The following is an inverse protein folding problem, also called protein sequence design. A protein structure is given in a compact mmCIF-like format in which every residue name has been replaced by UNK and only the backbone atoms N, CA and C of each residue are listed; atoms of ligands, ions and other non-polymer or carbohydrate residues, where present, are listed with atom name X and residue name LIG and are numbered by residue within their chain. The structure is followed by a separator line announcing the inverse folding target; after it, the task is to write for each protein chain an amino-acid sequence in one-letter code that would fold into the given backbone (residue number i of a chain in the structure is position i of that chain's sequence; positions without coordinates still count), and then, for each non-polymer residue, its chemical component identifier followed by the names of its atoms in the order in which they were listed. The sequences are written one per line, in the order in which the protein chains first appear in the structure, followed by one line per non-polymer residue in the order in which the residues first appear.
data_IF_183947699828
#
_entry.id   IF_183947699828
#
_cell.length_a   1.000
_cell.length_b   1.000
_cell.length_c   1.000
_cell.angle_alpha   90.00
_cell.angle_beta   90.00
_cell.angle_gamma   90.00
#
_symmetry.space_group_name_H-M   'P 1'
#
loop_
_entity.id
_entity.type
_entity.pdbx_description
1 polymer ?
#
# COMPACT_ATOMS: atom_id res chain seq x y z
N UNK A 1 14.89 -8.80 24.64
CA UNK A 1 13.89 -7.92 24.14
C UNK A 1 12.87 -9.47 23.42
N UNK A 2 13.30 -10.99 22.34
CA UNK A 2 12.82 -11.20 22.27
C UNK A 2 11.84 -12.52 23.68
N UNK A 3 12.34 -12.24 24.44
CA UNK A 3 10.98 -13.24 25.65
C UNK A 3 10.19 -12.33 26.04
N UNK A 4 10.25 -10.88 26.50
CA UNK A 4 9.34 -10.24 27.08
C UNK A 4 8.42 -9.82 25.76
N UNK A 5 8.22 -10.15 24.29
CA UNK A 5 7.34 -10.27 23.26
C UNK A 5 7.12 -11.75 23.55
N UNK A 6 7.15 -12.93 23.49
CA UNK A 6 6.45 -13.68 23.61
C UNK A 6 5.40 -14.22 24.62
N UNK A 7 6.09 -13.47 26.04
CA UNK A 7 4.85 -13.55 26.86
C UNK A 7 4.11 -12.56 26.90
N UNK A 8 4.29 -11.20 26.23
CA UNK A 8 3.25 -10.76 25.67
C UNK A 8 2.09 -10.94 24.57
N UNK A 9 2.83 -11.94 23.98
CA UNK A 9 1.93 -12.76 22.74
C UNK A 9 1.23 -14.25 22.96
N UNK A 10 1.36 -14.65 24.56
CA UNK A 10 1.10 -15.80 25.50
C UNK A 10 1.96 -17.19 24.88
N UNK A 11 3.00 -16.99 24.16
CA UNK A 11 3.85 -18.15 23.45
C UNK A 11 4.66 -18.46 24.84
N UNK A 12 5.06 -19.96 25.15
CA UNK A 12 6.06 -20.39 25.59
C UNK A 12 7.39 -19.91 25.14
N UNK A 13 8.26 -19.55 26.37
CA UNK A 13 9.29 -18.93 26.34
C UNK A 13 10.46 -19.75 25.84
N UNK A 14 10.27 -21.51 25.91
CA UNK A 14 10.80 -22.57 25.56
C UNK A 14 11.74 -22.43 24.15
N UNK A 15 13.23 -21.61 25.06
CA UNK A 15 14.34 -21.89 23.60
C UNK A 15 14.31 -23.05 22.85
N UNK A 16 13.91 -24.18 23.24
CA UNK A 16 13.60 -25.30 22.28
C UNK A 16 12.79 -25.89 21.62
N UNK A 17 12.28 -24.88 21.71
CA UNK A 17 10.84 -24.70 20.40
C UNK A 17 10.92 -23.85 19.29
N UNK A 18 11.93 -22.70 19.94
CA UNK A 18 12.46 -21.60 19.35
C UNK A 18 13.35 -22.02 17.86
N UNK A 19 13.93 -23.33 17.83
CA UNK A 19 15.06 -24.05 16.87
C UNK A 19 14.36 -24.42 15.71
N UNK A 20 13.11 -24.75 16.02
CA UNK A 20 12.60 -25.57 14.83
C UNK A 20 11.03 -24.90 14.34
N UNK A 21 10.36 -23.78 15.34
CA UNK A 21 9.17 -23.56 14.79
C UNK A 21 9.02 -21.61 14.31
N UNK A 22 8.68 -21.71 13.33
CA UNK A 22 8.15 -19.90 13.57
C UNK A 22 7.15 -19.55 13.77
N UNK A 23 6.88 -19.15 15.17
CA UNK A 23 5.52 -18.84 15.64
C UNK A 23 4.29 -18.58 15.07
N UNK A 24 3.20 -18.47 14.72
CA UNK A 24 2.28 -17.82 14.35
C UNK A 24 2.17 -16.36 13.99
N UNK A 25 2.40 -15.42 13.32
CA UNK A 25 2.11 -13.58 13.59
C UNK A 25 4.00 -13.56 13.54
N UNK A 26 4.16 -14.20 13.50
CA UNK A 26 5.86 -13.52 13.49
C UNK A 26 6.08 -12.62 12.04
N UNK A 27 5.49 -12.61 11.37
CA UNK A 27 5.10 -11.75 10.03
C UNK A 27 4.32 -10.16 10.26
N UNK A 28 3.90 -10.16 11.04
CA UNK A 28 3.53 -9.00 11.94
C UNK A 28 4.53 -7.76 12.58
N UNK A 29 5.48 -8.57 12.98
CA UNK A 29 6.34 -8.28 14.02
C UNK A 29 7.61 -7.36 13.37
N UNK A 30 7.87 -7.95 11.59
CA UNK A 30 8.23 -6.93 10.99
C UNK A 30 8.25 -5.67 10.56
N UNK A 31 9.02 -5.00 10.62
CA UNK A 31 9.31 -3.85 10.08
C UNK A 31 10.31 -3.33 9.02
N UNK A 32 10.06 -2.96 8.41
CA UNK A 32 11.10 -2.80 6.71
C UNK A 32 11.52 -1.47 6.07
N UNK A 33 10.94 -0.65 7.71
CA UNK A 33 10.50 0.82 7.40
C UNK A 33 12.22 1.45 7.08
N UNK A 34 13.03 0.88 7.74
CA UNK A 34 14.39 1.72 7.72
C UNK A 34 15.60 0.50 6.98
N UNK A 35 15.10 -0.96 7.28
CA UNK A 35 15.85 -1.77 6.84
C UNK A 35 15.66 -1.97 4.69
N UNK A 36 14.71 -2.00 4.68
CA UNK A 36 14.97 -1.83 2.91
C UNK A 36 15.48 -0.71 2.32
N UNK A 37 16.34 -0.34 1.25
CA UNK A 37 16.64 0.94 1.00
C UNK A 37 15.80 1.41 -0.30
N UNK A 38 14.95 0.91 -0.80
CA UNK A 38 13.99 1.09 -1.46
C UNK A 38 12.71 1.12 -1.32
N UNK A 39 11.80 1.93 -2.03
CA UNK A 39 10.69 1.75 -2.12
C UNK A 39 9.85 1.92 -3.57
N UNK A 40 8.65 1.16 -3.89
CA UNK A 40 7.98 1.29 -5.17
C UNK A 40 7.00 2.77 -5.53
N UNK A 41 7.49 3.48 -6.36
CA UNK A 41 6.97 4.68 -6.40
C UNK A 41 5.72 4.59 -7.37
N UNK A 42 4.38 4.96 -6.77
CA UNK A 42 3.09 5.27 -8.35
C UNK A 42 3.24 6.23 -8.77
N UNK A 43 3.22 6.29 -10.63
CA UNK A 43 2.52 7.12 -11.32
C UNK A 43 1.22 6.22 -11.68
N UNK A 44 -0.24 6.86 -10.82
CA UNK A 44 -1.41 6.91 -11.41
C UNK A 44 -1.92 7.20 -12.47
N UNK A 45 -1.05 7.66 -13.48
CA UNK A 45 -1.59 8.29 -14.93
C UNK A 45 -0.93 6.77 -15.65
N UNK A 46 -0.40 6.56 -15.43
CA UNK A 46 0.15 5.11 -16.29
C UNK A 46 -0.46 3.45 -15.74
N UNK A 47 -1.12 3.45 -14.51
CA UNK A 47 -2.24 2.51 -13.72
C UNK A 47 -2.85 2.50 -14.41
N UNK A 48 -3.23 0.89 -15.09
CA UNK A 48 -4.06 0.14 -15.88
C UNK A 48 -5.42 -0.82 -14.90
N UNK A 49 -5.34 -0.37 -13.80
CA UNK A 49 -5.55 -1.41 -12.74
C UNK A 49 -5.41 -2.73 -12.98
N UNK A 50 -4.41 -3.32 -13.05
CA UNK A 50 -4.50 -5.06 -14.04
C UNK A 50 -4.14 -5.33 -12.41
N UNK A 51 -3.79 -5.15 -11.46
CA UNK A 51 -3.70 -6.00 -10.00
C UNK A 51 -2.26 -6.46 -9.82
N UNK A 52 -1.23 -6.59 -11.27
CA UNK A 52 -0.54 -7.67 -10.63
C UNK A 52 0.93 -7.18 -9.92
N UNK A 53 0.94 -5.96 -9.64
CA UNK A 53 1.54 -5.87 -8.62
C UNK A 53 1.37 -6.32 -7.33
N UNK A 54 -0.24 -6.32 -7.05
CA UNK A 54 -0.42 -6.72 -5.40
C UNK A 54 -0.40 -7.90 -5.79
N UNK A 55 -0.68 -9.09 -7.16
CA UNK A 55 -1.08 -10.67 -6.79
C UNK A 55 0.50 -10.85 -6.71
N UNK A 56 1.94 -10.01 -7.03
CA UNK A 56 3.15 -10.79 -7.24
C UNK A 56 3.47 -10.22 -5.62
N UNK A 57 3.34 -9.70 -5.33
CA UNK A 57 3.94 -8.22 -3.93
C UNK A 57 3.68 -10.27 -2.31
N UNK A 58 5.13 -10.61 -2.52
CA UNK A 58 5.50 -11.44 -1.46
C UNK A 58 4.95 -11.53 -0.11
N UNK A 59 5.10 -10.07 0.37
CA UNK A 59 4.46 -9.70 1.93
C UNK A 59 3.44 -9.11 1.71
N UNK A 60 2.66 -9.01 0.93
CA UNK A 60 1.22 -7.97 1.13
C UNK A 60 1.49 -6.63 1.30
N UNK A 61 2.66 -5.54 0.80
CA UNK A 61 2.51 -4.84 1.16
C UNK A 61 2.57 -3.90 0.04
N UNK A 62 1.68 -4.14 -0.81
CA UNK A 62 0.80 -3.88 -2.25
C UNK A 62 -0.90 -4.20 -1.84
N UNK A 63 -1.51 -2.89 -1.92
CA UNK A 63 -2.91 -2.99 -1.60
C UNK A 63 -3.68 -2.23 -3.12
N UNK A 64 -4.28 -2.59 -3.64
CA UNK A 64 -5.23 -1.76 -4.51
C UNK A 64 -6.92 -1.25 -4.05
N UNK A 65 -7.54 -0.13 -4.19
CA UNK A 65 -9.12 -0.05 -3.89
C UNK A 65 -9.11 0.95 -4.76
N UNK A 66 -10.50 0.98 -5.32
CA UNK A 66 -11.24 1.87 -6.05
C UNK A 66 -12.28 2.81 -4.65
N UNK A 67 -12.56 3.61 -5.13
CA UNK A 67 -12.93 5.09 -4.43
C UNK A 67 -13.74 5.54 -5.15
N UNK A 68 -14.93 5.99 -5.75
CA UNK A 68 -16.28 6.38 -5.54
C UNK A 68 -15.46 7.90 -5.66
N UNK A 69 -16.11 8.72 -6.85
CA UNK A 69 -15.95 10.19 -7.10
C UNK A 69 -16.01 10.91 -5.62
N UNK A 70 -17.57 10.86 -5.06
CA UNK A 70 -18.23 11.74 -4.58
C UNK A 70 -17.72 10.92 -3.01
N UNK A 71 -17.07 10.41 -2.57
CA UNK A 71 -16.68 9.72 -1.27
C UNK A 71 -14.93 10.24 -1.21
N UNK A 72 -14.17 9.94 -2.86
CA UNK A 72 -12.78 10.71 -2.57
C UNK A 72 -12.96 12.02 -2.33
N UNK A 73 -13.92 12.70 -2.72
CA UNK A 73 -13.81 14.24 -2.63
C UNK A 73 -14.51 14.67 -0.89
N UNK A 74 -14.76 13.79 -0.86
CA UNK A 74 -15.71 13.80 1.07
C UNK A 74 -14.12 13.46 1.60
N UNK A 75 -13.63 13.12 1.69
CA UNK A 75 -12.10 12.34 2.77
C UNK A 75 -11.23 13.42 1.68
N UNK A 76 -11.38 13.90 1.22
CA UNK A 76 -10.30 14.93 0.72
C UNK A 76 -10.40 16.31 1.24
N UNK A 77 -11.90 16.31 1.22
CA UNK A 77 -11.89 17.58 1.97
C UNK A 77 -11.81 17.60 3.89
N UNK A 78 -11.95 16.86 4.45
CA UNK A 78 -11.27 16.85 5.64
C UNK A 78 -9.74 17.13 5.80
N UNK A 79 -9.11 17.29 4.86
CA UNK A 79 -7.62 17.37 5.25
C UNK A 79 -7.33 18.69 4.68
N UNK A 80 -6.89 19.36 6.00
CA UNK A 80 -6.86 21.33 5.89
C UNK A 80 -5.80 21.71 4.81
N UNK A 81 -5.15 20.95 4.49
CA UNK A 81 -4.13 21.43 3.85
C UNK A 81 -4.02 20.93 2.39
N UNK A 82 -3.71 21.67 1.30
CA UNK A 82 -4.43 22.05 -0.17
C UNK A 82 -2.82 21.15 -0.97
N UNK A 83 -1.81 21.42 -0.01
CA UNK A 83 -0.93 20.16 -0.75
C UNK A 83 -0.48 19.07 -0.44
N UNK A 84 -1.56 18.90 0.59
CA UNK A 84 -1.69 17.47 1.08
C UNK A 84 -2.95 16.92 0.45
N UNK A 85 -4.03 17.41 0.28
CA UNK A 85 -5.03 16.73 -0.34
C UNK A 85 -4.50 16.67 -1.74
N UNK A 86 -3.88 17.59 -2.44
CA UNK A 86 -3.11 17.00 -3.95
C UNK A 86 -2.23 16.12 -3.40
N UNK A 87 -1.23 15.90 -2.54
CA UNK A 87 -0.49 14.39 -2.77
C UNK A 87 -1.04 13.34 -2.64
N UNK A 88 -2.28 12.99 -1.79
CA UNK A 88 -3.37 11.79 -1.62
C UNK A 88 -4.05 11.63 -3.29
N UNK A 89 -4.77 13.09 -3.63
CA UNK A 89 -5.29 12.79 -4.65
C UNK A 89 -4.45 12.46 -5.90
N UNK A 90 -2.92 12.38 -6.27
CA UNK A 90 -2.13 11.75 -6.99
C UNK A 90 -2.09 10.03 -6.81
N UNK A 91 -2.27 9.91 -5.72
CA UNK A 91 -2.45 8.19 -5.62
C UNK A 91 -3.72 7.83 -6.13
N UNK A 92 -4.81 8.41 -6.43
CA UNK A 92 -5.66 7.75 -7.80
C UNK A 92 -5.62 7.97 -8.87
N UNK A 93 -6.12 6.96 -9.73
CA UNK A 93 -5.96 7.55 -11.40
C UNK A 93 -7.52 7.02 -12.00
N UNK A 94 -7.56 7.83 -12.99
CA UNK A 94 -8.80 7.18 -13.93
C UNK A 94 -8.54 5.74 -14.51
N UNK A 95 -9.18 5.49 -14.35
CA UNK A 95 -8.46 3.50 -15.20
C UNK A 95 -9.93 3.38 -16.29
N UNK A 96 -9.48 2.92 -17.73
CA UNK A 96 -10.55 2.17 -18.11
C UNK A 96 -11.97 1.77 -17.61
N UNK A 97 -11.01 0.36 -16.94
CA UNK A 97 -11.98 -0.60 -16.14
C UNK A 97 -12.86 0.21 -15.19
N UNK A 98 -12.78 1.54 -14.61
CA UNK A 98 -13.11 1.57 -13.36
C UNK A 98 -13.67 2.72 -13.23
N UNK A 99 -13.47 3.79 -14.20
CA UNK A 99 -14.15 5.24 -14.72
C UNK A 99 -14.41 5.20 -16.37
N UNK A 100 -13.69 4.78 -16.81
CA UNK A 100 -14.47 4.73 -18.37
C UNK A 100 -15.98 4.00 -18.71
N UNK A 101 -15.68 3.10 -17.88
CA UNK A 101 -16.64 1.83 -18.17
C UNK A 101 -17.87 1.88 -17.36
N UNK A 102 -18.13 3.11 -16.49
CA UNK A 102 -18.52 3.32 -15.55
C UNK A 102 -19.40 4.81 -15.91
N UNK A 103 -18.79 5.68 -16.23
CA UNK A 103 -18.97 6.86 -16.69
C UNK A 103 -20.19 6.78 -18.22
N UNK A 104 -19.58 5.58 -19.25
CA UNK A 104 -20.52 5.25 -20.58
C UNK A 104 -21.83 4.47 -20.00
N UNK A 105 -21.84 3.69 -19.13
CA UNK A 105 -23.05 3.84 -18.08
C UNK A 105 -24.51 4.36 -17.74
N UNK A 106 -23.16 5.41 -17.09
CA UNK A 106 -24.16 6.42 -16.17
C UNK A 106 -24.37 6.10 -15.23
N UNK A 107 -23.26 5.70 -14.20
CA UNK A 107 -23.15 5.38 -13.07
C UNK A 107 -21.55 6.14 -12.35
N UNK A 108 -21.77 5.89 -11.60
CA UNK A 108 -20.68 6.84 -10.49
C UNK A 108 -19.61 5.93 -11.06
N UNK A 109 -18.82 6.68 -11.45
CA UNK A 109 -17.10 6.08 -11.61
C UNK A 109 -16.49 6.23 -10.53
N UNK A 110 -15.50 5.29 -10.40
CA UNK A 110 -14.33 5.15 -9.25
C UNK A 110 -13.18 5.16 -10.18
N UNK A 111 -12.45 5.90 -8.96
CA UNK A 111 -10.79 6.13 -8.91
C UNK A 111 -10.16 5.03 -8.31
N UNK A 112 -9.23 4.40 -8.87
CA UNK A 112 -8.49 3.12 -8.76
C UNK A 112 -6.92 4.05 -7.95
N UNK A 113 -6.32 3.30 -6.83
CA UNK A 113 -5.41 3.79 -6.32
C UNK A 113 -4.39 2.55 -5.66
N UNK A 114 -3.23 2.19 -6.14
CA UNK A 114 -2.05 1.41 -5.30
C UNK A 114 -1.41 2.07 -4.16
N UNK A 115 -1.37 1.73 -3.02
CA UNK A 115 -1.38 2.00 -1.90
C UNK A 115 -0.06 1.06 -1.10
N UNK A 116 1.14 1.53 -0.74
CA UNK A 116 2.26 0.55 0.05
C UNK A 116 2.58 1.11 1.52
N UNK A 117 2.27 0.03 2.03
CA UNK A 117 2.82 -0.01 3.31
C UNK A 117 4.68 -0.44 3.49
N UNK A 118 4.84 1.02 4.07
CA UNK A 118 6.36 1.02 4.12
C UNK A 118 6.85 -0.18 4.97
N UNK A 119 5.85 -0.52 6.18
CA UNK A 119 6.64 -1.73 7.21
C UNK A 119 6.60 -3.20 6.58
N UNK A 120 6.14 -3.22 5.92
CA UNK A 120 5.94 -4.49 4.84
C UNK A 120 7.03 -4.77 3.62
N UNK A 121 7.05 -3.24 2.77
CA UNK A 121 7.78 -3.32 1.77
C UNK A 121 9.35 -4.17 1.49
N UNK A 122 9.64 -4.87 1.44
CA UNK A 122 11.12 -5.06 1.78
C UNK A 122 12.02 -4.56 0.32
N UNK A 123 11.66 -3.66 -0.35
CA UNK A 123 12.07 -3.65 -1.34
C UNK A 123 12.77 -4.42 -2.72
N UNK A 124 11.93 -5.51 -3.17
CA UNK A 124 12.45 -6.96 -4.16
C UNK A 124 12.19 -6.20 -5.10
N UNK A 125 11.64 -5.18 -5.53
CA UNK A 125 11.11 -4.53 -7.33
C UNK A 125 10.40 -5.61 -7.70
N UNK A 126 10.04 -6.69 -7.28
CA UNK A 126 8.90 -8.22 -7.91
C UNK A 126 7.52 -6.94 -8.30
N UNK A 127 7.34 -5.80 -7.63
CA UNK A 127 6.34 -5.02 -8.24
C UNK A 127 6.47 -4.29 -9.72
N UNK A 128 7.44 -4.20 -9.34
CA UNK A 128 7.85 -3.40 -11.03
C UNK A 128 7.98 -3.89 -11.93
N UNK A 129 8.64 -4.79 -11.70
CA UNK A 129 8.93 -6.09 -12.95
C UNK A 129 7.42 -6.86 -13.56
N UNK A 130 6.64 -6.90 -12.55
CA UNK A 130 5.39 -7.17 -12.90
C UNK A 130 4.28 -6.58 -13.66
N UNK A 131 4.45 -4.75 -13.39
CA UNK A 131 4.11 -4.02 -14.31
C UNK A 131 4.50 -3.61 -15.43
N UNK A 132 5.72 -3.76 -15.69
CA UNK A 132 6.27 -4.28 -16.90
C UNK A 132 6.58 -2.56 -17.59
N UNK A 133 5.68 -3.68 -19.15
CA UNK A 133 5.53 -2.27 -20.06
C UNK A 133 4.58 -0.68 -19.76
N UNK A 134 4.12 -1.32 -18.92
CA UNK A 134 2.96 0.00 -18.38
C UNK A 134 3.26 1.03 -17.84
N UNK A 135 4.77 0.88 -16.89
CA UNK A 135 5.81 1.77 -16.44
C UNK A 135 4.90 2.22 -15.36
N UNK A 136 3.98 2.26 -14.80
CA UNK A 136 3.66 2.69 -13.54
C UNK A 136 3.88 2.81 -12.24
N UNK A 137 4.98 2.03 -11.79
CA UNK A 137 5.61 1.30 -11.04
C UNK A 137 6.96 1.67 -11.00
N UNK A 138 7.94 2.25 -10.26
CA UNK A 138 9.51 2.95 -10.40
C UNK A 138 10.15 2.51 -9.23
N UNK A 139 11.14 2.07 -8.97
CA UNK A 139 12.27 2.22 -7.68
C UNK A 139 12.31 3.00 -7.11
N UNK A 140 12.13 3.87 -5.87
CA UNK A 140 12.27 4.79 -5.64
C UNK A 140 13.98 4.47 -4.41
N UNK A 141 14.88 5.78 -3.86
CA UNK A 141 15.60 5.37 -2.76
C UNK A 141 15.02 5.97 -1.78
N UNK A 142 14.67 5.45 -1.03
CA UNK A 142 14.13 5.54 1.23
C UNK A 142 14.78 6.69 1.53
N UNK A 143 14.34 7.39 2.13
CA UNK A 143 14.69 8.70 3.08
C UNK A 143 13.30 8.60 4.33
N UNK A 144 14.53 9.29 5.09
CA UNK A 144 13.21 9.72 6.15
C UNK A 144 11.88 10.52 5.50
N UNK A 145 11.63 11.62 4.69
CA UNK A 145 10.96 11.66 3.97
C UNK A 145 10.22 11.28 3.31
N UNK A 146 10.62 10.39 2.26
CA UNK A 146 9.97 9.46 1.78
C UNK A 146 8.85 8.78 2.42
N UNK A 147 9.98 8.21 3.35
CA UNK A 147 8.85 7.03 4.57
C UNK A 147 7.78 7.87 5.26
N UNK A 148 7.90 8.82 5.58
CA UNK A 148 6.75 9.58 6.36
C UNK A 148 5.88 9.92 5.26
N UNK A 149 6.14 10.27 4.31
CA UNK A 149 5.21 10.38 3.33
C UNK A 149 4.46 9.34 2.99
N UNK A 150 5.08 7.96 2.74
CA UNK A 150 4.14 6.77 2.82
C UNK A 150 3.24 6.34 3.87
N UNK A 151 3.79 6.15 4.72
CA UNK A 151 3.23 6.43 5.88
C UNK A 151 1.50 6.98 6.25
N UNK A 152 1.56 8.54 5.91
CA UNK A 152 0.91 8.44 5.97
C UNK A 152 -0.72 8.73 4.59
N UNK A 153 0.22 8.54 3.75
CA UNK A 153 -0.58 7.91 2.70
C UNK A 153 -1.27 6.63 2.96
N UNK A 154 -0.43 5.45 3.35
CA UNK A 154 -1.28 4.45 4.06
C UNK A 154 -2.33 4.25 5.13
N UNK A 155 -1.84 5.68 6.18
CA UNK A 155 -2.53 5.60 7.19
C UNK A 155 -3.61 6.69 6.73
N UNK A 156 -3.76 7.13 5.54
CA UNK A 156 -4.78 7.75 4.67
C UNK A 156 -5.75 6.49 3.82
N UNK A 157 -5.04 5.66 3.28
CA UNK A 157 -5.55 4.37 3.21
C UNK A 157 -6.48 3.43 3.84
N UNK A 158 -5.73 3.30 4.78
CA UNK A 158 -6.85 2.58 6.19
C UNK A 158 -8.15 3.30 6.69
N UNK A 159 -7.90 4.34 6.44
CA UNK A 159 -9.17 5.45 6.44
C UNK A 159 -10.46 5.37 5.28
N UNK A 160 -9.92 5.05 4.32
CA UNK A 160 -10.85 5.29 3.03
C UNK A 160 -12.07 3.78 3.51
N UNK A 161 -13.30 3.74 2.68
CA UNK A 161 -14.26 3.00 2.77
C UNK A 161 -13.64 1.86 1.96
N UNK A 162 -14.56 0.65 1.93
CA UNK A 162 -14.36 -0.28 1.14
C UNK A 162 -14.71 -0.52 -0.06
N UNK A 163 -13.90 -1.19 -1.16
CA UNK A 163 -14.43 -0.93 -2.13
C UNK A 163 -15.75 -1.50 -2.64
N UNK A 164 -16.29 -0.26 -3.31
CA UNK A 164 -17.95 -0.80 -3.55
C UNK A 164 -18.35 -1.87 -4.51
#
# INVERSE_FOLDING_TARGET
MIPKLFSELGLPADTSTLRSFIPAGTGILRDFSYIAPEIPLLNSENCVACMACVIECPDTAILGKVVTKSKLDEELAKIPGEAEREHYRKQFGKTTKFWNVYEKKGDEPGYFGIFIDPTKCKGCAECVDACGDHGALAMLKKDDKSLKRYQRTWNFYTKMPETP
#
